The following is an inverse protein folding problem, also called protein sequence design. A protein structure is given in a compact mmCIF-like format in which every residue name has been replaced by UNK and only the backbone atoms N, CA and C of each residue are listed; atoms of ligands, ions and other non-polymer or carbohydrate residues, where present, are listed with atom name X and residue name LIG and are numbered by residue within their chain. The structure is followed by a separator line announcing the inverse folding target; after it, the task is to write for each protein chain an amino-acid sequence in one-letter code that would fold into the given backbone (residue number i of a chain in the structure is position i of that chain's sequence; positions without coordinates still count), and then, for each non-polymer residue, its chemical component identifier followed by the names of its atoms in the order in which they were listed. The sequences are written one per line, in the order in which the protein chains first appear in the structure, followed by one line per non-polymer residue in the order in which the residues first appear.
data_IF_644655467159
#
_entry.id   IF_644655467159
#
_cell.length_a   1.000
_cell.length_b   1.000
_cell.length_c   1.000
_cell.angle_alpha   90.00
_cell.angle_beta   90.00
_cell.angle_gamma   90.00
#
_symmetry.space_group_name_H-M   'P 1'
#
loop_
_entity.id
_entity.type
_entity.pdbx_description
1 polymer ?
#
# COMPACT_ATOMS: atom_id res chain seq x y z
N UNK A 1 11.57 -18.49 -13.98
CA UNK A 1 11.04 -17.68 -12.77
C UNK A 1 9.97 -16.50 -13.30
N UNK A 2 9.90 -16.76 -14.69
CA UNK A 2 8.21 -15.90 -15.11
C UNK A 2 7.27 -15.71 -14.01
N UNK A 3 6.96 -16.80 -13.89
CA UNK A 3 5.38 -17.04 -12.80
C UNK A 3 5.72 -16.29 -11.20
N UNK A 4 7.01 -16.68 -10.85
CA UNK A 4 7.14 -15.46 -9.51
C UNK A 4 7.29 -14.06 -9.95
N UNK A 5 7.51 -13.65 -10.81
CA UNK A 5 8.06 -12.22 -10.95
C UNK A 5 6.75 -11.38 -11.49
N UNK A 6 5.50 -12.66 -11.80
CA UNK A 6 4.05 -12.49 -12.20
C UNK A 6 3.42 -12.10 -11.09
N UNK A 7 3.37 -13.45 -10.15
CA UNK A 7 3.00 -12.93 -8.45
C UNK A 7 3.52 -11.96 -8.03
N UNK A 8 4.51 -11.43 -7.69
CA UNK A 8 4.77 -10.22 -7.58
C UNK A 8 4.49 -9.12 -7.75
N UNK A 9 4.72 -9.00 -8.65
CA UNK A 9 3.69 -7.70 -9.63
C UNK A 9 2.04 -7.57 -9.07
N UNK A 10 1.48 -8.85 -9.27
CA UNK A 10 -0.32 -8.88 -9.03
C UNK A 10 -0.44 -8.34 -7.84
N UNK A 11 0.18 -9.27 -6.54
CA UNK A 11 0.76 -8.56 -5.47
C UNK A 11 1.33 -7.16 -5.06
N UNK A 12 2.33 -6.41 -5.74
CA UNK A 12 2.33 -5.10 -5.45
C UNK A 12 0.74 -4.19 -5.62
N UNK A 13 0.89 -4.75 -7.23
CA UNK A 13 -0.67 -3.89 -7.74
C UNK A 13 -1.81 -4.00 -6.61
N UNK A 14 -2.06 -5.30 -5.89
CA UNK A 14 -3.02 -5.60 -4.63
C UNK A 14 -2.97 -4.80 -3.39
N UNK A 15 -2.05 -4.59 -3.06
CA UNK A 15 -1.26 -3.94 -2.12
C UNK A 15 -1.69 -2.17 -2.26
N UNK A 16 -1.51 -1.55 -3.54
CA UNK A 16 -1.68 -0.46 -3.62
C UNK A 16 -3.11 -0.02 -3.57
N UNK A 17 -3.98 -1.38 -4.13
CA UNK A 17 -5.39 -1.29 -4.07
C UNK A 17 -6.23 -0.81 -2.76
N UNK A 18 -5.41 -2.32 -1.70
CA UNK A 18 -5.97 -2.18 -0.25
C UNK A 18 -5.32 -1.08 0.31
N UNK A 19 -3.97 -0.79 -0.04
CA UNK A 19 -3.41 0.51 0.87
C UNK A 19 -4.50 1.99 0.25
N UNK A 20 -5.03 1.94 -0.96
CA UNK A 20 -5.59 3.36 -0.89
C UNK A 20 -7.31 3.04 -0.53
N UNK A 21 -8.00 2.09 -0.22
CA UNK A 21 -9.14 1.84 0.01
C UNK A 21 -9.03 1.79 2.09
N UNK A 22 -7.74 1.31 2.44
CA UNK A 22 -7.61 1.18 4.00
C UNK A 22 -7.37 2.86 4.38
N UNK A 23 -6.47 3.87 3.54
CA UNK A 23 -6.35 5.19 3.54
C UNK A 23 -7.37 5.59 3.52
N UNK A 24 -8.72 5.89 2.57
CA UNK A 24 -9.40 6.76 2.25
C UNK A 24 -10.41 6.57 3.61
N UNK A 25 -10.78 5.03 3.96
CA UNK A 25 -11.49 4.54 4.95
C UNK A 25 -11.38 5.41 6.01
N UNK A 26 -10.26 5.22 6.92
CA UNK A 26 -9.27 6.10 7.90
C UNK A 26 -9.89 7.33 7.44
N UNK A 27 -9.19 8.06 6.32
CA UNK A 27 -9.33 9.80 6.05
C UNK A 27 -10.72 9.91 6.22
N UNK A 28 -11.93 8.84 5.72
CA UNK A 28 -13.20 9.37 6.13
C UNK A 28 -13.66 9.06 7.31
N UNK A 29 -12.87 8.27 8.24
CA UNK A 29 -13.60 8.20 9.58
C UNK A 29 -13.32 9.17 10.65
N UNK A 30 -11.45 9.74 10.44
CA UNK A 30 -11.30 10.59 11.18
C UNK A 30 -12.00 11.93 10.67
N UNK A 31 -12.30 12.13 10.07
CA UNK A 31 -12.83 13.50 9.14
C UNK A 31 -14.68 13.43 9.91
N UNK A 32 -15.07 12.34 9.82
CA UNK A 32 -16.51 12.32 10.72
C UNK A 32 -16.58 12.36 11.96
N UNK A 33 -15.69 11.80 12.46
CA UNK A 33 -14.69 11.90 14.20
C UNK A 33 -14.61 13.17 14.72
N UNK A 34 -13.91 13.99 13.83
CA UNK A 34 -13.63 15.69 14.52
C UNK A 34 -14.81 16.18 13.79
N UNK A 35 -15.69 16.15 13.02
CA UNK A 35 -16.66 16.74 13.06
C UNK A 35 -17.96 16.08 14.11
N UNK A 36 -18.15 15.22 14.76
CA UNK A 36 -19.18 14.59 15.13
C UNK A 36 -18.72 14.52 17.02
N UNK A 37 -17.41 13.46 17.15
CA UNK A 37 -16.76 12.80 18.04
C UNK A 37 -15.67 13.45 18.69
N UNK A 38 -15.31 14.91 18.23
CA UNK A 38 -14.38 15.44 18.47
C UNK A 38 -12.71 15.38 18.65
N UNK A 39 -12.99 14.50 17.46
CA UNK A 39 -11.04 13.82 17.31
C UNK A 39 -10.56 15.15 17.29
N UNK A 40 -9.28 14.86 18.03
CA UNK A 40 -8.29 16.16 18.00
C UNK A 40 -7.34 16.00 16.88
N UNK A 41 -6.66 14.87 16.12
CA UNK A 41 -6.21 14.37 15.09
C UNK A 41 -6.61 14.78 13.37
N UNK A 42 -5.88 15.37 12.88
CA UNK A 42 -6.30 15.76 11.68
C UNK A 42 -6.41 14.60 10.36
N UNK A 43 -6.93 15.09 9.92
CA UNK A 43 -7.12 13.55 8.73
C UNK A 43 -6.30 13.11 7.96
N UNK A 44 -5.06 14.26 7.36
CA UNK A 44 -3.80 13.59 7.54
C UNK A 44 -3.39 12.75 8.13
N UNK A 45 -3.22 12.11 9.11
CA UNK A 45 -3.24 11.28 9.87
C UNK A 45 -2.90 10.30 9.40
N UNK A 46 -4.23 9.68 8.48
CA UNK A 46 -4.96 8.94 7.97
C UNK A 46 -3.71 8.07 6.82
N UNK A 47 -2.33 9.23 6.22
CA UNK A 47 -1.61 8.88 5.33
C UNK A 47 -0.41 7.96 6.12
N UNK A 48 -0.23 7.76 7.11
CA UNK A 48 0.75 7.08 7.94
C UNK A 48 0.34 5.63 8.01
N UNK A 49 -0.65 5.43 7.51
CA UNK A 49 -1.11 4.00 6.92
C UNK A 49 -0.43 3.25 6.05
N UNK A 50 0.03 4.49 5.34
CA UNK A 50 0.09 4.28 3.73
C UNK A 50 1.47 3.68 3.55
N UNK A 51 2.72 3.77 4.89
CA UNK A 51 3.89 3.97 5.04
C UNK A 51 4.16 1.96 4.88
N UNK A 52 3.11 1.22 5.88
CA UNK A 52 3.40 -0.29 5.69
C UNK A 52 3.25 -0.69 4.53
N UNK A 53 2.48 -0.16 3.46
CA UNK A 53 2.20 -0.67 2.01
C UNK A 53 3.15 0.05 1.54
N UNK A 54 3.60 1.14 1.69
CA UNK A 54 4.33 1.43 0.36
C UNK A 54 6.01 0.59 0.76
N UNK A 55 6.28 0.28 1.95
CA UNK A 55 7.62 -0.43 1.90
C UNK A 55 7.30 -2.22 1.37
N UNK A 56 5.80 -2.52 1.57
CA UNK A 56 5.67 -3.49 0.98
C UNK A 56 5.54 -3.67 -0.31
N UNK A 57 5.55 -2.80 -0.94
CA UNK A 57 5.78 -2.58 -2.43
C UNK A 57 6.41 -2.29 -2.93
N UNK A 58 7.67 -1.12 -2.55
CA UNK A 58 9.22 -1.36 -2.41
C UNK A 58 9.82 -2.88 -2.68
N UNK A 59 9.25 -3.89 -2.01
CA UNK A 59 9.66 -5.00 -1.22
C UNK A 59 9.49 -6.14 -2.74
N UNK A 60 8.17 -6.34 -3.10
CA UNK A 60 7.43 -6.62 -4.08
C UNK A 60 7.91 -6.12 -5.60
N UNK A 61 7.87 -5.37 -5.76
CA UNK A 61 9.21 -4.26 -7.00
C UNK A 61 10.09 -4.50 -7.42
N UNK A 62 11.09 -4.81 -6.12
CA UNK A 62 12.57 -4.98 -6.29
C UNK A 62 12.48 -6.39 -6.77
N UNK A 63 12.43 -7.22 -5.92
CA UNK A 63 11.98 -9.21 -6.09
C UNK A 63 11.76 -9.45 -7.50
N UNK A 64 10.24 -8.39 -8.01
CA UNK A 64 10.30 -8.64 -9.46
C UNK A 64 11.42 -8.30 -9.97
N UNK A 65 12.41 -7.15 -10.10
CA UNK A 65 13.41 -6.81 -10.93
C UNK A 65 14.04 -8.03 -10.71
N UNK A 66 14.56 -8.56 -9.36
CA UNK A 66 15.94 -9.31 -9.10
C UNK A 66 15.37 -10.71 -9.82
N UNK A 67 14.43 -11.45 -10.24
CA UNK A 67 13.64 -12.78 -10.19
C UNK A 67 13.37 -12.36 -11.56
N UNK A 68 13.21 -11.07 -12.55
CA UNK A 68 13.27 -11.16 -13.76
C UNK A 68 14.56 -10.60 -14.44
N UNK A 69 15.66 -10.31 -13.52
CA UNK A 69 17.06 -10.19 -14.05
C UNK A 69 17.80 -12.05 -14.48
N UNK A 70 17.66 -12.40 -12.97
CA UNK A 70 18.22 -14.08 -13.19
C UNK A 70 17.12 -14.85 -14.12
N UNK A 71 16.53 -14.68 -14.32
CA UNK A 71 15.55 -15.66 -15.72
C UNK A 71 16.28 -14.85 -16.66
N UNK A 72 17.07 -13.74 -17.26
CA UNK A 72 17.15 -13.60 -18.81
C UNK A 72 18.78 -13.90 -18.81
N UNK A 73 19.49 -14.42 -17.86
CA UNK A 73 20.78 -14.96 -17.95
C UNK A 73 20.52 -16.04 -17.98
#
# INVERSE_FOLDING_TARGET
MKTLSFIFGALAIMLSDIMCAVVAFNYCDILWGAKTAGYSAPASTAFVYAIPYLIGIVICVVLTIVFRKKSKI
#
